data_IF_273758442872
#
_entry.id   IF_273758442872
#
_cell.length_a   1.000
_cell.length_b   1.000
_cell.length_c   1.000
_cell.angle_alpha   90.00
_cell.angle_beta   90.00
_cell.angle_gamma   90.00
#
_symmetry.space_group_name_H-M   'P 1'
#
loop_
_entity.id
_entity.type
_entity.pdbx_description
1 polymer ?
#
# COMPACT_ATOMS: atom_id res chain seq x y z
N UNK A 1 21.80 24.66 -37.87
CA UNK A 1 21.97 23.50 -37.41
C UNK A 1 21.21 22.36 -38.12
N UNK A 2 21.98 20.92 -38.43
CA UNK A 2 21.10 19.54 -38.59
C UNK A 2 19.62 19.33 -37.62
N UNK A 3 18.84 19.43 -37.73
CA UNK A 3 17.77 18.64 -37.18
C UNK A 3 17.70 17.35 -37.06
N UNK A 4 17.37 16.37 -35.72
CA UNK A 4 17.45 14.96 -35.54
C UNK A 4 17.67 14.79 -37.00
N UNK A 5 17.60 13.39 -36.89
CA UNK A 5 18.00 12.65 -38.67
C UNK A 5 17.41 11.26 -38.14
N UNK A 6 16.45 11.02 -38.73
CA UNK A 6 15.66 9.92 -38.57
C UNK A 6 16.18 8.65 -40.03
N UNK A 7 16.39 7.39 -39.65
CA UNK A 7 16.37 6.18 -40.52
C UNK A 7 15.31 5.55 -40.46
N UNK A 8 14.62 4.94 -41.21
CA UNK A 8 13.18 4.40 -41.56
C UNK A 8 13.37 2.94 -42.52
N UNK A 9 13.11 1.87 -42.13
CA UNK A 9 12.98 0.34 -43.57
C UNK A 9 11.66 0.17 -42.99
N UNK A 10 10.95 0.07 -44.50
CA UNK A 10 9.67 -0.07 -44.17
C UNK A 10 9.59 -1.60 -45.22
N UNK A 11 9.00 -2.43 -45.02
CA UNK A 11 8.27 -3.63 -46.42
C UNK A 11 6.88 -3.41 -46.32
N UNK A 12 7.14 -4.01 -47.91
CA UNK A 12 5.64 -4.39 -48.34
C UNK A 12 5.01 -5.75 -48.48
N UNK A 13 4.03 -6.08 -47.73
CA UNK A 13 3.75 -7.82 -48.23
C UNK A 13 3.38 -7.90 -49.99
N UNK A 14 2.62 -6.63 -50.29
CA UNK A 14 2.08 -6.53 -51.58
C UNK A 14 2.54 -5.36 -51.99
N UNK A 15 2.50 -5.63 -53.58
CA UNK A 15 2.98 -4.53 -54.39
C UNK A 15 1.42 -3.93 -55.45
N UNK A 16 0.53 -5.04 -54.97
CA UNK A 16 -1.16 -4.20 -55.40
C UNK A 16 -1.39 -2.69 -54.58
N UNK A 17 -0.86 -2.22 -53.55
CA UNK A 17 -1.50 -1.52 -52.48
C UNK A 17 -0.65 -0.10 -52.27
N UNK A 18 0.60 -0.44 -54.05
CA UNK A 18 1.65 0.59 -53.62
C UNK A 18 1.06 1.53 -54.80
N UNK A 19 0.32 3.06 -54.60
CA UNK A 19 -0.09 3.89 -55.34
C UNK A 19 0.35 5.40 -55.65
N UNK A 20 1.76 5.26 -54.69
CA UNK A 20 2.52 6.44 -54.72
C UNK A 20 2.17 7.38 -53.47
N UNK A 21 0.80 7.57 -52.85
CA UNK A 21 0.11 8.35 -51.73
C UNK A 21 1.41 8.47 -50.46
N UNK A 22 2.48 7.33 -50.63
CA UNK A 22 3.93 8.19 -49.42
C UNK A 22 4.38 9.00 -49.78
N UNK A 23 4.77 9.11 -51.39
CA UNK A 23 5.21 10.27 -51.87
C UNK A 23 4.78 11.36 -52.21
N UNK A 24 2.94 11.23 -52.08
CA UNK A 24 2.45 12.47 -52.16
C UNK A 24 2.37 13.28 -50.55
N UNK A 25 2.71 12.23 -49.49
CA UNK A 25 2.69 12.40 -48.68
C UNK A 25 3.89 13.18 -47.62
N UNK A 26 5.22 12.63 -48.38
CA UNK A 26 6.47 13.34 -47.80
C UNK A 26 6.48 14.69 -48.89
N UNK A 27 6.03 14.92 -50.14
CA UNK A 27 5.67 16.15 -50.67
C UNK A 27 5.35 17.20 -50.00
N UNK A 28 3.95 16.51 -49.35
CA UNK A 28 3.16 17.54 -48.92
C UNK A 28 4.40 18.16 -47.20
N UNK A 29 5.20 17.32 -46.86
CA UNK A 29 5.62 17.41 -45.67
C UNK A 29 6.89 18.23 -45.89
N UNK A 30 7.24 17.86 -47.24
CA UNK A 30 8.70 18.18 -47.50
C UNK A 30 7.95 20.12 -48.09
N UNK A 31 6.77 20.16 -48.94
CA UNK A 31 6.81 21.69 -49.07
C UNK A 31 6.07 22.56 -47.92
N UNK A 32 5.84 22.27 -46.57
CA UNK A 32 5.29 22.25 -45.72
C UNK A 32 7.10 23.04 -44.74
N UNK A 33 8.26 22.47 -45.45
CA UNK A 33 9.57 22.62 -44.27
C UNK A 33 9.55 21.96 -42.86
N UNK A 34 8.71 20.62 -42.89
CA UNK A 34 8.60 19.86 -41.64
C UNK A 34 9.78 19.23 -41.59
N UNK A 35 9.72 18.16 -42.76
CA UNK A 35 11.08 17.58 -43.62
C UNK A 35 11.56 17.96 -43.93
N UNK A 36 13.06 17.34 -44.05
CA UNK A 36 13.35 17.06 -45.68
C UNK A 36 14.25 15.93 -45.46
N UNK A 37 14.29 15.38 -46.90
CA UNK A 37 14.74 13.99 -47.49
C UNK A 37 15.93 13.70 -47.73
N UNK A 38 16.81 13.12 -46.82
CA UNK A 38 18.44 13.42 -47.00
C UNK A 38 18.62 11.99 -48.11
N UNK A 39 17.92 11.38 -48.07
CA UNK A 39 18.15 10.24 -49.15
C UNK A 39 16.71 9.18 -48.81
N UNK A 40 16.25 8.61 -50.01
CA UNK A 40 15.31 7.89 -50.01
C UNK A 40 15.48 6.54 -50.89
N UNK A 41 15.26 5.25 -50.76
CA UNK A 41 15.51 4.02 -51.79
C UNK A 41 14.34 3.34 -51.36
N UNK A 42 13.55 3.13 -52.74
CA UNK A 42 12.94 2.18 -52.73
C UNK A 42 12.93 1.22 -54.02
N UNK A 43 12.66 0.05 -53.42
CA UNK A 43 12.63 -1.50 -54.31
C UNK A 43 12.09 -2.08 -54.36
N UNK A 44 11.32 -2.44 -55.40
CA UNK A 44 10.02 -3.47 -55.83
C UNK A 44 10.15 -4.59 -56.24
N UNK A 45 10.32 -5.70 -56.07
CA UNK A 45 10.99 -6.86 -56.80
C UNK A 45 8.87 -7.26 -57.41
N UNK A 46 8.95 -7.54 -58.73
CA UNK A 46 7.50 -8.07 -59.58
C UNK A 46 7.81 -9.23 -59.40
N UNK A 47 6.45 -10.44 -59.27
CA UNK A 47 6.23 -11.78 -59.30
C UNK A 47 7.00 -12.05 -60.54
N UNK A 48 7.44 -11.98 -61.54
CA UNK A 48 8.61 -12.02 -62.49
C UNK A 48 10.07 -12.39 -61.72
N UNK A 49 10.34 -11.31 -60.57
CA UNK A 49 11.33 -11.59 -60.11
C UNK A 49 12.10 -10.19 -60.69
N UNK A 50 11.43 -9.26 -61.58
CA UNK A 50 11.91 -7.74 -62.35
C UNK A 50 11.97 -7.45 -60.96
N UNK A 51 13.44 -6.31 -61.08
CA UNK A 51 13.80 -5.41 -60.43
C UNK A 51 13.20 -3.67 -60.53
N UNK A 52 12.43 -3.21 -60.04
CA UNK A 52 12.21 -1.50 -59.94
C UNK A 52 12.39 -0.96 -59.09
N UNK A 53 13.65 0.08 -59.23
CA UNK A 53 14.25 0.59 -58.33
C UNK A 53 14.04 2.51 -58.17
N UNK A 54 13.61 3.28 -57.34
CA UNK A 54 13.62 4.54 -57.38
C UNK A 54 14.22 5.15 -56.13
N UNK A 55 14.98 6.43 -56.31
CA UNK A 55 15.64 7.35 -55.55
C UNK A 55 15.17 8.35 -55.86
N UNK A 56 15.15 9.42 -54.63
CA UNK A 56 14.97 10.54 -54.79
C UNK A 56 15.49 11.24 -52.81
N UNK A 57 15.79 12.39 -53.43
CA UNK A 57 16.74 13.43 -52.72
C UNK A 57 16.49 14.30 -52.21
N UNK A 58 16.63 15.36 -51.13
CA UNK A 58 16.73 16.75 -51.25
C UNK A 58 17.77 17.46 -50.97
N UNK A 59 18.92 17.18 -51.26
CA UNK A 59 20.12 17.01 -51.26
C UNK A 59 20.35 17.98 -52.59
N UNK A 60 21.35 19.15 -52.55
CA UNK A 60 22.37 19.57 -53.38
C UNK A 60 23.50 18.53 -53.75
N UNK A 61 23.72 18.34 -55.31
CA UNK A 61 24.97 17.57 -55.80
C UNK A 61 26.40 17.71 -54.55
N UNK A 62 26.48 19.08 -54.18
CA UNK A 62 27.13 19.63 -52.89
C UNK A 62 26.87 19.08 -51.41
N UNK A 63 26.03 18.66 -50.96
CA UNK A 63 25.33 18.64 -50.23
C UNK A 63 25.63 16.59 -50.13
N UNK A 64 24.94 16.31 -51.19
CA UNK A 64 25.55 14.82 -51.51
C UNK A 64 26.58 14.57 -51.23
N UNK A 65 27.75 14.80 -52.01
CA UNK A 65 29.28 14.76 -51.35
C UNK A 65 29.64 14.68 -50.43
N UNK A 66 28.95 15.78 -49.12
CA UNK A 66 29.47 15.95 -47.86
C UNK A 66 28.33 15.00 -46.90
N UNK A 67 27.02 15.04 -46.94
CA UNK A 67 26.71 14.18 -46.37
C UNK A 67 26.15 12.41 -46.62
N UNK A 68 26.02 12.17 -48.44
CA UNK A 68 25.78 11.07 -48.69
C UNK A 68 27.33 10.21 -48.38
N UNK A 69 28.16 10.63 -48.16
CA UNK A 69 29.62 10.19 -47.46
C UNK A 69 29.18 9.38 -46.59
N UNK A 70 28.72 10.14 -45.66
CA UNK A 70 28.10 10.21 -43.85
C UNK A 70 27.28 8.60 -43.53
N UNK A 71 26.10 8.92 -44.66
CA UNK A 71 24.98 8.31 -44.63
C UNK A 71 25.53 6.61 -45.02
N UNK A 72 26.67 6.62 -45.88
CA UNK A 72 27.18 5.49 -46.32
C UNK A 72 27.63 5.09 -45.35
N UNK A 73 28.50 5.36 -44.89
CA UNK A 73 29.39 5.04 -43.67
C UNK A 73 28.51 4.46 -42.65
N UNK A 74 27.74 5.37 -42.03
CA UNK A 74 26.69 4.88 -41.14
C UNK A 74 25.76 3.41 -41.60
N UNK A 75 25.20 3.37 -42.55
CA UNK A 75 25.20 2.10 -43.18
C UNK A 75 25.65 0.96 -43.11
N UNK A 76 26.78 1.09 -43.31
CA UNK A 76 27.65 -0.24 -43.07
C UNK A 76 28.51 -0.68 -44.96
N UNK A 77 27.88 0.37 -45.51
CA UNK A 77 28.13 0.02 -46.98
C UNK A 77 29.04 0.76 -47.65
N UNK A 78 30.42 -0.20 -46.95
CA UNK A 78 31.95 0.39 -47.52
C UNK A 78 31.75 -1.18 -48.41
N UNK A 79 32.46 -0.61 -49.93
CA UNK A 79 32.47 -1.97 -51.11
C UNK A 79 33.50 -2.71 -50.36
N UNK A 80 33.60 -3.47 -49.90
CA UNK A 80 34.27 -5.00 -50.19
C UNK A 80 33.42 -6.08 -50.27
N UNK A 81 33.01 -6.36 -50.97
CA UNK A 81 32.61 -7.87 -52.23
C UNK A 81 32.39 -7.59 -53.53
N UNK A 82 33.16 -7.88 -53.98
CA UNK A 82 33.26 -8.55 -55.61
C UNK A 82 32.89 -9.13 -55.95
N UNK A 83 31.58 -9.92 -55.88
CA UNK A 83 30.62 -10.84 -57.26
C UNK A 83 29.49 -10.49 -57.65
N UNK A 84 30.25 -11.03 -58.75
CA UNK A 84 29.69 -10.83 -60.26
C UNK A 84 28.03 -11.76 -60.46
N UNK A 85 27.53 -10.70 -61.47
CA UNK A 85 26.41 -11.53 -61.79
C UNK A 85 24.86 -11.33 -61.99
N UNK A 86 24.58 -10.28 -62.50
CA UNK A 86 23.58 -10.39 -63.68
C UNK A 86 22.74 -9.43 -64.46
N UNK A 87 22.91 -9.96 -65.84
CA UNK A 87 22.80 -8.61 -67.04
C UNK A 87 21.90 -8.48 -66.69
N UNK A 88 20.61 -8.93 -66.29
CA UNK A 88 19.28 -8.68 -66.09
C UNK A 88 18.99 -6.56 -65.61
N UNK A 89 19.20 -6.79 -64.17
CA UNK A 89 20.24 -5.98 -63.05
C UNK A 89 20.78 -4.63 -63.82
N UNK A 90 21.47 -4.75 -64.43
CA UNK A 90 22.33 -3.93 -65.31
C UNK A 90 21.76 -2.97 -66.38
N UNK A 91 20.51 -3.76 -66.76
CA UNK A 91 19.67 -2.68 -67.51
C UNK A 91 18.72 -1.87 -67.02
N UNK A 92 18.17 -2.07 -66.13
CA UNK A 92 17.52 -1.58 -64.70
C UNK A 92 18.84 -0.66 -64.02
N UNK A 93 19.40 -0.79 -63.62
CA UNK A 93 20.56 0.23 -63.33
C UNK A 93 21.23 1.61 -64.00
N UNK A 94 20.79 1.54 -65.67
CA UNK A 94 21.78 2.09 -66.16
C UNK A 94 20.72 3.06 -66.46
N UNK A 95 19.86 3.44 -66.33
CA UNK A 95 18.53 4.58 -66.26
C UNK A 95 19.65 6.48 -65.53
N UNK A 96 20.20 5.23 -64.00
CA UNK A 96 20.63 6.33 -63.04
C UNK A 96 21.77 6.71 -63.42
N UNK A 97 21.65 7.78 -64.44
CA UNK A 97 23.07 9.06 -64.54
C UNK A 97 23.19 9.69 -63.51
N UNK A 98 22.75 9.41 -62.40
CA UNK A 98 23.14 10.51 -61.28
C UNK A 98 24.15 9.56 -60.42
N UNK A 99 25.23 9.44 -60.27
CA UNK A 99 26.43 8.60 -59.56
C UNK A 99 26.58 8.77 -57.76
N UNK A 100 25.62 9.85 -57.54
CA UNK A 100 25.57 9.90 -55.67
C UNK A 100 24.26 9.67 -55.18
N UNK A 101 24.61 8.46 -54.22
CA UNK A 101 23.49 8.04 -53.55
C UNK A 101 23.62 6.66 -53.11
N UNK A 102 23.01 5.78 -52.93
CA UNK A 102 23.01 4.06 -53.09
C UNK A 102 23.42 3.60 -54.06
N UNK A 103 24.30 2.84 -53.99
CA UNK A 103 25.04 2.52 -54.86
C UNK A 103 23.98 1.32 -55.46
N UNK A 104 24.22 1.38 -57.43
CA UNK A 104 23.40 0.04 -57.71
C UNK A 104 23.84 -1.26 -56.97
N UNK A 105 24.89 -1.68 -56.57
CA UNK A 105 25.30 -2.88 -55.32
C UNK A 105 24.16 -2.58 -54.29
N UNK A 106 24.40 -1.75 -53.67
CA UNK A 106 23.29 -1.72 -52.86
C UNK A 106 21.54 -2.10 -52.91
N UNK A 107 21.56 -1.12 -54.06
CA UNK A 107 20.00 -1.75 -55.12
C UNK A 107 19.51 -3.31 -54.71
N UNK A 108 20.74 -3.82 -55.26
CA UNK A 108 21.09 -5.24 -55.69
C UNK A 108 21.08 -5.84 -54.26
N UNK A 109 21.86 -5.82 -53.67
CA UNK A 109 21.61 -6.10 -52.13
C UNK A 109 20.29 -6.44 -51.30
N UNK A 110 19.86 -5.19 -51.29
CA UNK A 110 18.18 -5.03 -51.08
C UNK A 110 17.28 -5.81 -51.43
N UNK A 111 17.36 -5.79 -52.89
CA UNK A 111 16.07 -6.70 -54.12
C UNK A 111 16.84 -8.24 -53.80
N UNK A 112 18.03 -8.81 -53.40
CA UNK A 112 17.86 -9.47 -53.24
C UNK A 112 17.42 -10.17 -51.79
N UNK A 113 17.25 -9.46 -50.90
CA UNK A 113 16.61 -9.60 -49.50
C UNK A 113 14.88 -9.89 -49.62
N UNK A 114 14.54 -9.35 -50.61
CA UNK A 114 12.84 -8.79 -50.71
C UNK A 114 12.66 -10.31 -51.57
N UNK A 115 11.47 -10.67 -51.19
CA UNK A 115 10.55 -12.11 -52.16
C UNK A 115 10.45 -11.68 -53.52
N UNK A 116 9.67 -12.44 -54.37
CA UNK A 116 8.83 -11.72 -55.30
C UNK A 116 7.70 -11.29 -55.28
N UNK A 117 6.79 -9.92 -55.81
CA UNK A 117 5.54 -9.60 -55.27
C UNK A 117 5.57 -8.78 -54.26
N UNK A 118 6.86 -8.44 -53.71
CA UNK A 118 7.19 -7.72 -52.15
C UNK A 118 8.04 -6.44 -52.69
N UNK A 119 7.62 -5.19 -51.76
CA UNK A 119 8.69 -3.94 -52.06
C UNK A 119 9.06 -3.63 -50.36
N UNK A 120 10.28 -2.76 -50.61
CA UNK A 120 11.06 -2.36 -49.44
C UNK A 120 11.40 -0.66 -50.09
N UNK A 121 10.96 -0.29 -48.71
CA UNK A 121 12.04 1.49 -48.62
C UNK A 121 12.59 1.46 -47.75
N UNK A 122 13.63 2.57 -47.73
CA UNK A 122 14.65 2.72 -47.09
C UNK A 122 14.61 4.48 -47.18
N UNK A 123 14.32 5.09 -45.74
CA UNK A 123 14.23 6.63 -45.81
C UNK A 123 15.06 7.44 -45.05
N UNK A 124 15.63 8.48 -45.64
CA UNK A 124 16.40 8.88 -44.22
C UNK A 124 16.08 10.99 -44.15
N UNK A 125 15.82 11.14 -43.42
CA UNK A 125 14.68 12.20 -42.88
C UNK A 125 15.25 12.93 -41.63
N UNK A 126 15.06 14.26 -42.05
CA UNK A 126 15.68 15.55 -41.38
C UNK A 126 14.43 15.78 -40.55
N UNK A 127 14.13 16.12 -39.14
CA UNK A 127 13.12 16.54 -39.06
C UNK A 127 13.27 17.97 -38.83
N UNK A 128 13.07 18.83 -39.55
CA UNK A 128 13.80 20.28 -39.81
C UNK A 128 12.67 21.51 -38.77
N UNK A 129 11.56 21.05 -38.45
CA UNK A 129 10.52 21.37 -37.45
C UNK A 129 11.79 21.39 -36.09
N UNK A 130 12.36 20.25 -35.78
CA UNK A 130 13.20 20.54 -34.54
C UNK A 130 14.57 20.84 -34.18
N UNK A 131 15.00 21.57 -35.63
CA UNK A 131 16.04 21.98 -35.16
C UNK A 131 16.07 23.33 -34.43
N UNK A 132 15.31 24.50 -35.01
CA UNK A 132 14.99 25.72 -33.87
C UNK A 132 15.14 25.02 -32.44
N UNK A 133 14.14 24.07 -31.84
CA UNK A 133 13.89 23.58 -30.52
C UNK A 133 15.31 23.40 -30.10
N UNK A 134 15.83 22.15 -30.93
CA UNK A 134 17.54 22.20 -30.20
C UNK A 134 18.23 23.12 -29.82
N UNK A 135 18.53 23.68 -31.06
CA UNK A 135 19.28 25.05 -30.50
C UNK A 135 18.73 25.70 -29.62
N UNK A 136 17.55 26.13 -29.29
CA UNK A 136 17.29 26.82 -28.42
C UNK A 136 17.71 26.22 -26.70
N UNK A 137 17.52 24.91 -26.55
CA UNK A 137 18.14 23.82 -25.74
C UNK A 137 19.33 24.14 -25.27
N UNK A 138 20.29 23.84 -26.09
CA UNK A 138 21.95 23.86 -26.16
C UNK A 138 22.13 25.39 -25.70
N UNK A 139 21.54 26.50 -26.20
CA UNK A 139 21.60 27.78 -25.99
C UNK A 139 21.73 28.49 -24.31
N UNK A 140 20.31 27.23 -23.57
CA UNK A 140 20.36 27.25 -22.80
C UNK A 140 21.81 25.88 -21.75
N UNK A 141 22.35 25.61 -22.19
CA UNK A 141 23.03 24.80 -21.61
C UNK A 141 22.81 23.34 -21.49
N UNK A 142 21.82 22.46 -22.11
CA UNK A 142 20.92 21.51 -22.06
C UNK A 142 21.85 20.82 -23.44
N UNK A 143 21.94 19.32 -23.29
CA UNK A 143 22.38 18.59 -24.50
C UNK A 143 21.77 17.10 -24.30
N UNK A 144 20.95 16.41 -25.12
CA UNK A 144 20.05 15.27 -25.53
C UNK A 144 21.23 14.38 -24.68
N UNK A 145 20.35 14.00 -23.58
CA UNK A 145 20.67 12.23 -22.85
C UNK A 145 19.83 11.03 -23.39
N UNK A 146 18.22 11.42 -23.82
CA UNK A 146 18.33 10.09 -24.91
C UNK A 146 17.30 11.06 -25.72
N UNK A 147 17.15 10.08 -27.34
CA UNK A 147 16.48 10.25 -28.24
C UNK A 147 15.59 8.91 -28.61
N UNK A 148 14.13 9.02 -28.88
CA UNK A 148 13.87 8.22 -29.66
C UNK A 148 12.56 8.69 -30.11
N UNK A 149 11.74 7.65 -30.99
CA UNK A 149 9.98 7.61 -30.88
C UNK A 149 9.59 6.48 -30.21
N UNK A 150 8.68 7.14 -29.45
CA UNK A 150 7.73 6.14 -29.08
C UNK A 150 6.38 5.62 -29.74
N UNK A 151 6.51 4.42 -29.51
CA UNK A 151 5.18 4.07 -30.76
C UNK A 151 3.89 4.24 -29.66
N UNK A 152 2.51 4.30 -30.29
CA UNK A 152 1.12 4.50 -29.37
C UNK A 152 1.48 3.39 -28.96
N UNK A 153 1.65 1.84 -29.63
CA UNK A 153 1.12 0.61 -28.25
C UNK A 153 2.00 0.63 -26.94
N UNK A 154 3.72 1.52 -27.04
CA UNK A 154 4.47 1.32 -26.24
C UNK A 154 3.64 2.37 -25.05
N UNK A 155 3.61 3.46 -25.12
CA UNK A 155 2.37 4.53 -25.13
C UNK A 155 1.19 3.89 -24.24
N UNK A 156 0.76 2.84 -24.72
CA UNK A 156 -0.23 2.67 -23.29
C UNK A 156 0.16 0.81 -22.81
N UNK A 157 1.15 0.73 -23.33
CA UNK A 157 1.76 -0.48 -22.66
C UNK A 157 2.14 0.38 -20.89
N UNK A 158 2.97 1.78 -21.12
CA UNK A 158 3.44 2.49 -20.14
C UNK A 158 2.30 2.43 -19.02
N UNK A 159 1.08 3.31 -19.75
CA UNK A 159 0.14 3.97 -19.24
C UNK A 159 -0.68 2.57 -18.62
N UNK A 160 -0.57 1.29 -19.16
CA UNK A 160 -1.58 0.10 -18.41
C UNK A 160 -0.51 -0.58 -17.11
N UNK A 161 0.86 -0.37 -17.44
CA UNK A 161 1.68 -0.24 -15.64
C UNK A 161 1.62 0.57 -15.02
N UNK A 162 2.11 2.11 -15.21
CA UNK A 162 1.57 3.04 -14.65
C UNK A 162 0.38 3.37 -13.19
N UNK A 163 -0.80 3.04 -14.46
CA UNK A 163 -2.11 2.33 -13.95
C UNK A 163 -1.93 1.86 -12.96
N UNK A 164 -1.34 0.17 -13.11
CA UNK A 164 -1.63 -1.29 -11.82
C UNK A 164 -0.05 -0.76 -11.09
N UNK A 165 0.35 0.13 -11.13
CA UNK A 165 1.28 0.37 -10.18
C UNK A 165 0.24 1.39 -9.09
N UNK A 166 -0.51 2.81 -9.37
CA UNK A 166 -1.45 3.29 -9.18
C UNK A 166 -2.73 3.09 -8.32
N UNK A 167 -2.92 1.95 -8.86
CA UNK A 167 -4.11 0.98 -8.03
C UNK A 167 -3.32 0.14 -6.70
N UNK A 168 -2.40 -0.28 -7.40
CA UNK A 168 -1.75 -1.29 -5.92
C UNK A 168 -1.12 0.42 -5.11
N UNK A 169 -0.40 1.34 -5.13
CA UNK A 169 0.05 2.00 -3.82
C UNK A 169 -1.85 2.24 -3.32
N UNK A 170 -2.81 2.77 -3.66
CA UNK A 170 -3.44 3.02 -3.43
C UNK A 170 -4.42 1.97 -2.55
N UNK A 171 -4.66 0.66 -3.18
CA UNK A 171 -4.59 -0.63 -2.05
C UNK A 171 -3.57 -0.68 -1.28
N UNK A 172 -2.70 -0.33 -1.23
CA UNK A 172 -1.40 -0.87 0.33
C UNK A 172 -1.89 0.29 1.32
N UNK A 173 -2.29 1.97 0.73
CA UNK A 173 -2.57 2.94 1.61
C UNK A 173 -3.97 2.51 2.60
N UNK A 174 -5.08 2.03 1.85
CA UNK A 174 -6.52 1.34 2.45
C UNK A 174 -5.74 0.65 3.33
N UNK A 175 -5.23 -0.58 3.03
CA UNK A 175 -4.81 -1.42 3.93
C UNK A 175 -3.94 -0.99 5.40
N UNK A 176 -3.09 0.20 5.04
CA UNK A 176 -2.80 0.76 6.32
C UNK A 176 -3.72 1.51 7.32
N UNK A 177 -4.47 1.85 6.78
CA UNK A 177 -5.13 2.82 7.34
C UNK A 177 -6.33 1.76 8.21
N UNK A 178 -6.70 0.74 7.55
CA UNK A 178 -7.76 -0.07 8.10
C UNK A 178 -6.79 -1.18 9.44
N UNK A 179 -5.48 -1.20 9.00
CA UNK A 179 -3.90 -1.73 10.02
C UNK A 179 -4.17 -0.89 11.62
N UNK A 180 -4.11 0.31 10.90
CA UNK A 180 -4.13 1.79 12.06
C UNK A 180 -5.33 1.50 12.86
N UNK A 181 -6.67 1.56 12.40
CA UNK A 181 -8.13 1.19 13.00
C UNK A 181 -8.58 0.17 13.94
N UNK A 182 -7.95 -0.94 13.12
CA UNK A 182 -8.09 -2.04 14.39
C UNK A 182 -6.61 -2.20 15.06
N UNK A 183 -5.64 -1.65 15.71
CA UNK A 183 -5.18 -1.57 16.68
C UNK A 183 -5.51 -0.89 17.22
N UNK A 184 -6.16 0.40 16.84
CA UNK A 184 -6.70 1.41 17.96
C UNK A 184 -8.03 0.63 18.63
N UNK A 185 -8.73 0.02 18.16
CA UNK A 185 -9.75 -0.68 18.47
C UNK A 185 -9.50 -1.80 19.27
N UNK A 186 -8.05 -2.46 19.23
CA UNK A 186 -7.84 -3.33 20.03
C UNK A 186 -7.20 -2.80 21.36
N UNK A 187 -6.22 -1.84 21.36
CA UNK A 187 -5.83 -0.77 22.60
C UNK A 187 -6.84 -0.63 23.21
N UNK A 188 -8.27 -0.20 22.72
CA UNK A 188 -8.91 0.13 23.36
C UNK A 188 -10.07 -0.48 24.28
N UNK A 189 -10.44 -1.66 23.80
CA UNK A 189 -10.51 -3.24 24.12
C UNK A 189 -9.63 -3.87 25.07
N UNK A 190 -8.54 -3.37 25.35
CA UNK A 190 -7.56 -3.95 26.33
C UNK A 190 -7.52 -3.18 27.30
N UNK A 191 -7.99 -1.83 27.14
CA UNK A 191 -7.91 -0.79 28.57
C UNK A 191 -9.10 -0.71 29.11
N UNK A 192 -10.46 -1.14 28.11
CA UNK A 192 -11.89 -1.36 28.49
C UNK A 192 -11.39 -2.97 29.45
N UNK A 193 -10.75 -3.72 29.14
CA UNK A 193 -10.57 -5.01 30.05
C UNK A 193 -9.80 -5.09 31.77
N UNK A 194 -8.79 -3.93 31.36
CA UNK A 194 -8.17 -3.59 32.61
C UNK A 194 -9.07 -3.03 33.37
N UNK A 195 -9.67 -1.88 33.51
CA UNK A 195 -10.52 -1.19 33.87
C UNK A 195 -11.92 -2.21 34.41
N UNK A 196 -12.26 -2.91 33.87
CA UNK A 196 -13.35 -4.05 34.12
C UNK A 196 -12.61 -4.84 35.55
N UNK A 197 -11.27 -5.42 35.22
CA UNK A 197 -10.75 -6.01 36.41
C UNK A 197 -10.47 -5.55 37.35
N UNK A 198 -9.83 -3.86 37.59
CA UNK A 198 -9.39 -3.33 38.79
C UNK A 198 -10.99 -3.00 39.22
N UNK A 199 -12.46 -2.38 38.76
CA UNK A 199 -13.83 -2.38 39.27
C UNK A 199 -13.68 -4.31 40.32
N UNK A 200 -13.30 -5.15 39.08
CA UNK A 200 -13.70 -6.25 40.49
C UNK A 200 -12.82 -6.46 41.51
N UNK A 201 -11.98 -6.14 41.49
CA UNK A 201 -10.98 -5.86 42.48
C UNK A 201 -11.37 -5.32 43.73
N UNK A 202 -11.51 -4.33 43.17
CA UNK A 202 -12.14 -2.96 44.17
C UNK A 202 -14.04 -4.37 45.04
N UNK A 203 -14.44 -4.47 44.49
CA UNK A 203 -15.85 -5.13 44.70
C UNK A 203 -15.51 -6.48 45.65
N UNK A 204 -14.79 -7.27 45.07
CA UNK A 204 -14.41 -8.47 46.02
C UNK A 204 -13.78 -7.75 46.93
N UNK A 205 -12.98 -6.63 47.12
CA UNK A 205 -12.39 -6.19 48.48
C UNK A 205 -13.44 -5.88 49.55
N UNK A 206 -14.36 -5.13 49.14
CA UNK A 206 -15.91 -4.77 49.57
C UNK A 206 -16.65 -5.98 50.15
N UNK A 207 -16.87 -7.04 49.21
CA UNK A 207 -17.68 -8.51 49.46
C UNK A 207 -16.30 -9.20 50.89
N UNK A 208 -15.08 -8.87 50.73
CA UNK A 208 -14.58 -10.05 51.78
C UNK A 208 -14.95 -8.54 52.81
N UNK A 209 -14.77 -7.37 53.14
CA UNK A 209 -15.03 -6.81 54.54
C UNK A 209 -15.90 -6.94 54.75
N UNK A 210 -17.32 -7.08 54.15
CA UNK A 210 -18.55 -7.39 54.54
C UNK A 210 -18.54 -8.44 55.46
N UNK A 211 -18.44 -9.77 54.70
CA UNK A 211 -18.09 -10.85 54.89
C UNK A 211 -17.79 -11.25 56.21
N UNK A 212 -16.44 -10.61 56.50
CA UNK A 212 -15.30 -10.37 57.91
C UNK A 212 -16.62 -9.41 59.19
N UNK A 213 -17.01 -9.20 58.88
CA UNK A 213 -18.28 -8.08 59.67
C UNK A 213 -19.39 -8.59 60.20
N UNK A 214 -19.71 -9.61 58.80
CA UNK A 214 -20.87 -10.76 59.48
C UNK A 214 -20.70 -11.91 60.56
N UNK A 215 -19.35 -12.65 59.98
CA UNK A 215 -18.59 -13.12 60.48
C UNK A 215 -18.65 -12.87 62.19
N UNK A 216 -17.81 -11.28 62.48
CA UNK A 216 -17.82 -10.91 63.67
C UNK A 216 -19.04 -10.69 64.33
N UNK A 217 -20.04 -10.61 64.11
CA UNK A 217 -21.31 -9.87 64.28
C UNK A 217 -22.14 -11.55 64.78
N UNK A 218 -21.61 -12.59 64.24
CA UNK A 218 -22.91 -13.98 64.25
C UNK A 218 -21.79 -14.41 65.64
N UNK A 219 -20.28 -14.31 65.54
CA UNK A 219 -19.89 -14.27 66.96
C UNK A 219 -20.11 -13.87 67.99
N UNK A 220 -20.07 -12.64 67.82
CA UNK A 220 -20.46 -11.77 69.37
C UNK A 220 -21.93 -12.30 69.77
N UNK A 221 -22.67 -12.08 68.80
CA UNK A 221 -24.68 -12.75 69.20
C UNK A 221 -23.97 -14.17 69.85
N UNK A 222 -23.51 -15.05 69.59
CA UNK A 222 -23.47 -16.48 69.36
C UNK A 222 -23.13 -16.43 71.09
N UNK A 223 -22.04 -15.62 71.23
CA UNK A 223 -21.29 -15.68 72.87
C UNK A 223 -22.16 -14.58 73.62
N UNK A 224 -22.96 -13.74 73.34
CA UNK A 224 -24.18 -12.96 74.02
C UNK A 224 -25.45 -14.37 74.15
N UNK A 225 -25.87 -14.69 73.36
CA UNK A 225 -26.67 -16.23 73.84
C UNK A 225 -26.38 -17.33 75.00
N UNK A 226 -24.65 -17.86 74.78
CA UNK A 226 -24.69 -19.15 75.89
C UNK A 226 -24.21 -18.02 77.04
N UNK A 227 -24.20 -16.89 77.20
CA UNK A 227 -23.87 -16.13 78.68
C UNK A 227 -25.58 -16.10 79.12
N UNK A 228 -26.46 -15.14 77.99
CA UNK A 228 -27.82 -15.70 78.71
C UNK A 228 -28.79 -17.37 78.72
N UNK A 229 -28.05 -17.91 78.33
CA UNK A 229 -28.71 -19.06 79.11
C UNK A 229 -27.92 -19.95 79.62
N UNK A 230 -27.17 -19.27 80.16
CA UNK A 230 -26.13 -19.48 81.29
C UNK A 230 -25.12 -20.48 81.42
N UNK A 231 -24.69 -20.81 80.31
CA UNK A 231 -23.69 -21.73 79.54
C UNK A 231 -22.15 -21.80 80.16
N UNK A 232 -22.13 -20.25 80.12
CA UNK A 232 -21.30 -19.98 80.73
C UNK A 232 -21.15 -18.64 81.85
N UNK A 233 -20.32 -18.64 82.86
CA UNK A 233 -20.60 -18.53 84.04
C UNK A 233 -19.41 -16.84 83.69
N UNK A 234 -20.08 -15.80 84.21
CA UNK A 234 -19.67 -14.55 84.08
C UNK A 234 -18.24 -14.58 84.35
N UNK A 235 -17.42 -15.21 85.09
CA UNK A 235 -16.09 -15.34 85.33
C UNK A 235 -15.12 -15.90 83.85
N UNK A 236 -16.01 -16.68 83.19
CA UNK A 236 -15.66 -17.13 81.84
C UNK A 236 -15.35 -16.52 80.69
N UNK A 237 -16.18 -15.32 80.83
CA UNK A 237 -16.77 -14.86 79.53
C UNK A 237 -15.85 -14.19 78.43
N UNK A 238 -14.89 -13.72 80.07
CA UNK A 238 -13.72 -13.29 78.78
C UNK A 238 -12.41 -13.69 77.85
N UNK A 239 -12.51 -14.95 78.74
CA UNK A 239 -11.39 -15.60 78.68
C UNK A 239 -11.75 -16.63 76.88
N UNK A 240 -13.79 -16.93 77.15
CA UNK A 240 -13.84 -17.43 75.79
C UNK A 240 -13.59 -16.36 74.22
N UNK A 241 -13.92 -14.81 74.86
CA UNK A 241 -13.88 -13.86 73.84
C UNK A 241 -12.13 -13.90 73.28
N UNK A 242 -11.24 -14.00 74.54
CA UNK A 242 -9.37 -14.10 74.43
C UNK A 242 -10.03 -15.52 73.21
N UNK A 243 -10.14 -16.44 73.81
CA UNK A 243 -9.91 -18.09 73.08
C UNK A 243 -10.26 -17.69 71.82
N UNK A 244 -11.51 -17.32 71.25
CA UNK A 244 -11.67 -16.71 70.03
C UNK A 244 -10.98 -15.87 69.09
N UNK A 245 -10.64 -14.91 69.65
CA UNK A 245 -9.33 -13.71 69.30
C UNK A 245 -8.15 -14.84 69.12
N UNK A 246 -7.60 -15.23 69.73
CA UNK A 246 -6.36 -16.33 69.24
C UNK A 246 -6.64 -17.09 68.46
N UNK A 247 -8.07 -17.67 68.14
CA UNK A 247 -8.24 -18.61 66.87
C UNK A 247 -8.31 -18.23 66.13
N UNK A 248 -8.25 -16.73 66.34
CA UNK A 248 -8.43 -16.00 64.50
C UNK A 248 -9.69 -15.87 64.40
N UNK A 249 -10.94 -15.92 64.94
CA UNK A 249 -12.09 -16.10 65.32
C UNK A 249 -12.81 -14.68 65.15
N UNK A 250 -12.22 -13.97 65.59
CA UNK A 250 -12.28 -12.41 65.83
C UNK A 250 -11.61 -11.37 65.71
N UNK A 251 -11.63 -10.67 64.90
CA UNK A 251 -10.41 -9.34 64.94
C UNK A 251 -10.58 -8.42 66.41
N UNK A 252 -9.49 -7.72 66.20
CA UNK A 252 -8.74 -6.85 67.53
C UNK A 252 -10.40 -5.58 67.60
N UNK A 253 -10.70 -5.25 66.28
CA UNK A 253 -12.10 -4.41 66.88
C UNK A 253 -13.22 -4.90 67.06
N UNK A 254 -13.35 -6.44 66.65
CA UNK A 254 -14.58 -7.22 66.61
C UNK A 254 -14.67 -8.04 68.88
N UNK A 255 -13.33 -7.64 69.07
CA UNK A 255 -13.02 -8.13 70.63
C UNK A 255 -13.91 -6.78 71.72
N UNK A 256 -13.56 -5.50 70.81
CA UNK A 256 -14.19 -4.82 71.95
C UNK A 256 -15.82 -4.70 71.77
N UNK A 257 -16.28 -4.73 70.29
CA UNK A 257 -17.56 -5.17 70.42
C UNK A 257 -18.37 -6.19 70.86
N UNK A 258 -17.98 -7.22 71.07
CA UNK A 258 -18.18 -8.27 71.90
C UNK A 258 -17.93 -7.84 73.27
N UNK A 259 -17.46 -7.31 73.68
CA UNK A 259 -16.88 -6.66 75.55
C UNK A 259 -18.55 -6.08 75.78
N UNK A 260 -18.25 -4.82 74.84
CA UNK A 260 -19.20 -3.93 74.57
C UNK A 260 -20.48 -4.49 75.40
N UNK A 261 -21.09 -5.80 74.43
CA UNK A 261 -22.56 -6.64 74.36
C UNK A 261 -22.65 -7.56 75.47
N UNK A 262 -21.72 -7.99 76.09
CA UNK A 262 -21.33 -8.40 77.29
C UNK A 262 -21.85 -7.43 78.71
N UNK A 263 -21.32 -6.59 78.13
CA UNK A 263 -21.54 -5.36 79.58
C UNK A 263 -22.98 -5.02 79.44
N UNK A 264 -23.62 -4.82 77.51
CA UNK A 264 -24.47 -4.70 78.18
C UNK A 264 -25.98 -5.70 78.61
N UNK A 265 -25.46 -6.96 77.89
CA UNK A 265 -26.52 -7.96 78.59
C UNK A 265 -26.31 -8.32 79.96
N UNK A 266 -24.98 -8.52 80.74
CA UNK A 266 -24.91 -8.38 82.38
C UNK A 266 -25.87 -7.08 82.77
N UNK A 267 -25.57 -5.43 82.27
CA UNK A 267 -26.68 -4.84 82.64
C UNK A 267 -28.15 -5.18 82.76
N UNK A 268 -28.79 -6.04 81.23
CA UNK A 268 -29.99 -6.25 81.42
C UNK A 268 -30.78 -7.64 82.32
N UNK A 269 -29.63 -8.23 82.79
CA UNK A 269 -29.78 -9.00 83.28
C UNK A 269 -29.70 -8.64 84.80
N UNK A 270 -28.99 -7.86 85.72
CA UNK A 270 -29.15 -6.98 86.87
C UNK A 270 -30.87 -6.02 86.56
N UNK A 271 -31.09 -5.51 85.51
CA UNK A 271 -31.94 -5.04 85.99
C UNK A 271 -33.39 -5.91 85.68
N UNK A 272 -33.38 -7.16 85.57
CA UNK A 272 -34.46 -7.86 85.22
C UNK A 272 -34.63 -8.50 86.69
N UNK A 273 -33.17 -9.22 87.26
CA UNK A 273 -33.11 -9.87 88.65
C UNK A 273 -33.31 -8.40 89.58
N UNK A 274 -33.38 -7.48 89.53
CA UNK A 274 -33.54 -6.21 90.18
C UNK A 274 -35.55 -5.90 90.54
N UNK A 275 -35.98 -6.16 89.28
CA UNK A 275 -37.57 -5.88 88.67
C UNK A 275 -37.84 -7.29 89.60
N UNK A 276 -37.66 -8.27 89.42
CA UNK A 276 -38.16 -9.71 90.21
C UNK A 276 -38.14 -9.46 91.39
N UNK A 277 -37.30 -8.66 91.80
CA UNK A 277 -37.26 -8.73 93.56
C UNK A 277 -38.33 -7.97 93.97
N UNK A 278 -38.56 -6.58 93.34
CA UNK A 278 -39.68 -5.51 92.84
C UNK A 278 -40.94 -6.28 93.07
N UNK A 279 -41.02 -7.28 92.39
CA UNK A 279 -42.44 -7.75 91.92
C UNK A 279 -43.03 -9.01 93.29
N UNK A 280 -42.05 -9.69 94.29
CA UNK A 280 -41.99 -10.03 95.28
C UNK A 280 -42.39 -9.24 96.42
N UNK A 281 -41.95 -7.84 96.51
CA UNK A 281 -42.28 -7.62 97.96
C UNK A 281 -43.64 -6.89 97.31
N UNK A 282 -44.30 -6.75 96.36
CA UNK A 282 -45.73 -5.63 96.02
C UNK A 282 -46.68 -7.23 96.15
N UNK A 283 -46.30 -8.55 96.54
CA UNK A 283 -46.89 -9.51 96.64
C UNK A 283 -47.26 -9.50 98.61
N UNK A 284 -46.07 -9.32 99.15
CA UNK A 284 -46.45 -9.13 100.32
C UNK A 284 -47.38 -7.97 100.82
N UNK A 285 -47.62 -7.36 100.31
CA UNK A 285 -47.97 -5.78 100.66
C UNK A 285 -49.92 -5.60 99.84
N UNK A 286 -49.76 -6.76 98.97
CA UNK A 286 -51.38 -7.38 98.78
C UNK A 286 -52.19 -7.71 99.88
N UNK A 287 -51.69 -8.64 100.71
CA UNK A 287 -52.56 -9.27 101.43
C UNK A 287 -53.26 -8.70 102.97
N UNK A 288 -52.75 -7.07 103.35
CA UNK A 288 -52.98 -6.12 104.45
C UNK A 288 -54.30 -5.65 103.57
N UNK A 289 -55.11 -5.62 103.56
CA UNK A 289 -56.38 -4.57 103.24
C UNK A 289 -57.57 -5.45 103.59
N UNK A 290 -57.84 -5.45 105.04
CA UNK A 290 -59.11 -5.85 105.45
C UNK A 290 -60.04 -4.98 106.07
N UNK A 291 -61.26 -5.07 105.72
CA UNK A 291 -62.28 -4.08 105.95
C UNK A 291 -63.12 -3.61 107.23
N UNK A 292 -63.05 -2.13 107.35
CA UNK A 292 -63.78 -1.31 107.65
C UNK A 292 -63.32 -0.16 108.59
#
# INVERSE_FOLDING_TARGET
>A
MLGPVQFLVVGFETNEKFKGEILAELDTLRGRGVIRVLDLLFVMKTDAGDVVAMQDSDLSAEEEAELGALVSKLMGLNGESAVAGDSALAGALADSENQYGLTAQDIADVANQIEPGTSAGILLVEHVWAAGLKQAIRDAGGYPIAQGFITPEALVMIGAEVQAIAEAEMAIEVAEAVKGAALLDALATVDMAEAVKEAAVEDAVETVAQAELVKTAAVAEAVRTLVVAGMIEDAAVQEAIEALAVAGLLSEDAVAEAEDAVAQAEAVAAAALAAAEDDDDDLEDAVVGEPA
#
